data_IF_106724794718
#
_entry.id   IF_106724794718
#
_cell.length_a   1.000
_cell.length_b   1.000
_cell.length_c   1.000
_cell.angle_alpha   90.00
_cell.angle_beta   90.00
_cell.angle_gamma   90.00
#
_symmetry.space_group_name_H-M   'P 1'
#
loop_
_entity.id
_entity.type
_entity.pdbx_description
1 polymer ?
#
# COMPACT_ATOMS: atom_id res chain seq x y z
N UNK A 1 2.32 -20.30 -15.68
CA UNK A 1 3.45 -20.30 -14.69
C UNK A 1 2.87 -19.70 -13.83
N UNK A 2 2.17 -20.26 -12.97
CA UNK A 2 2.14 -19.63 -10.86
C UNK A 2 1.77 -18.81 -10.89
N UNK A 3 0.08 -17.79 -11.25
CA UNK A 3 -0.50 -16.90 -10.61
C UNK A 3 -0.98 -17.77 -9.32
N UNK A 4 -0.43 -17.65 -8.38
CA UNK A 4 -0.69 -18.33 -7.04
C UNK A 4 -0.99 -17.38 -6.13
N UNK A 5 -1.96 -16.23 -6.84
CA UNK A 5 -2.73 -15.52 -5.73
C UNK A 5 -3.30 -15.97 -5.03
N UNK A 6 -2.21 -16.49 -3.67
CA UNK A 6 -3.08 -17.36 -2.38
C UNK A 6 -3.68 -16.23 -1.95
N UNK A 7 -5.09 -17.18 -1.69
CA UNK A 7 -6.23 -16.48 -1.18
C UNK A 7 -6.15 -15.73 -0.14
N UNK A 8 -5.10 -14.34 0.26
CA UNK A 8 -5.57 -13.73 1.52
C UNK A 8 -6.80 -13.12 1.75
N UNK A 9 -8.03 -13.92 1.86
CA UNK A 9 -9.17 -13.73 2.52
C UNK A 9 -8.58 -14.13 4.04
N UNK A 10 -8.37 -12.77 5.19
CA UNK A 10 -8.65 -12.68 6.16
C UNK A 10 -8.06 -11.49 7.13
N UNK A 11 -8.65 -10.81 8.06
CA UNK A 11 -9.05 -9.76 8.90
C UNK A 11 -7.50 -10.12 9.49
N UNK A 12 -6.45 -8.63 9.15
CA UNK A 12 -5.36 -8.79 9.62
C UNK A 12 -5.47 -8.78 11.04
N UNK A 13 -5.78 -9.64 11.45
CA UNK A 13 -5.02 -10.25 12.97
C UNK A 13 -4.01 -10.98 13.34
N UNK A 14 -3.24 -11.78 12.70
CA UNK A 14 -2.33 -12.35 12.44
C UNK A 14 -1.23 -12.06 11.98
N UNK A 15 -1.13 -11.16 11.62
CA UNK A 15 0.12 -10.19 10.56
C UNK A 15 1.68 -10.51 11.85
N UNK A 16 1.42 -11.44 12.84
CA UNK A 16 2.63 -11.37 13.59
C UNK A 16 3.71 -12.91 12.88
N UNK A 17 2.75 -13.30 12.24
CA UNK A 17 3.49 -14.73 11.67
C UNK A 17 4.06 -14.09 9.88
N UNK A 18 3.47 -13.34 9.45
CA UNK A 18 3.28 -13.04 8.10
C UNK A 18 5.45 -12.72 7.58
N UNK A 19 5.74 -13.57 7.02
CA UNK A 19 7.32 -12.56 6.33
C UNK A 19 6.95 -10.81 6.18
N UNK A 20 7.96 -10.37 5.96
CA UNK A 20 7.62 -8.92 5.67
C UNK A 20 6.97 -8.50 3.80
N UNK A 21 7.69 -9.11 3.49
CA UNK A 21 7.31 -9.33 2.12
C UNK A 21 5.90 -9.71 1.58
N UNK A 22 5.78 -10.54 2.28
CA UNK A 22 3.68 -10.85 2.12
C UNK A 22 3.09 -9.55 2.91
N UNK A 23 3.42 -9.10 4.07
CA UNK A 23 2.85 -7.85 4.59
C UNK A 23 2.82 -7.13 3.21
N UNK A 24 3.71 -6.78 2.73
CA UNK A 24 4.07 -6.13 2.11
C UNK A 24 3.15 -5.83 0.47
N UNK A 25 2.82 -7.35 0.42
CA UNK A 25 2.10 -8.01 -1.10
C UNK A 25 0.63 -7.67 -0.55
N UNK A 26 0.41 -8.04 0.92
CA UNK A 26 -1.04 -7.84 0.96
C UNK A 26 -1.28 -6.18 1.15
N UNK A 27 -0.56 -5.07 1.26
CA UNK A 27 -1.10 -3.72 1.60
C UNK A 27 -0.92 -3.31 -0.13
N UNK A 28 0.04 -4.02 -1.21
CA UNK A 28 -0.63 -3.30 -2.15
C UNK A 28 -1.72 -4.24 -3.18
N UNK A 29 -2.20 -5.54 -2.46
CA UNK A 29 -3.39 -6.22 -2.81
C UNK A 29 -4.53 -4.67 -1.92
N UNK A 30 -4.28 -4.76 -0.70
CA UNK A 30 -5.67 -3.37 -0.15
C UNK A 30 -5.70 -2.31 -1.11
N UNK A 31 -4.53 -1.86 -1.80
CA UNK A 31 -4.13 -0.70 -2.54
C UNK A 31 -5.25 -0.78 -3.63
N UNK A 32 -5.41 -1.97 -3.94
CA UNK A 32 -6.43 -1.76 -5.24
C UNK A 32 -7.78 -1.96 -5.55
N UNK A 33 -8.18 -2.31 -4.20
CA UNK A 33 -9.12 -2.37 -3.77
C UNK A 33 -9.65 -1.12 -3.49
N UNK A 34 -8.44 -0.68 -2.49
CA UNK A 34 -9.20 0.81 -2.02
C UNK A 34 -10.05 2.11 -2.35
N UNK A 35 -10.32 2.89 -1.84
CA UNK A 35 -10.98 3.73 -2.30
C UNK A 35 -10.41 4.90 -2.67
N UNK A 36 -10.72 5.65 -4.20
CA UNK A 36 -10.12 6.73 -4.53
C UNK A 36 -9.65 7.66 -3.74
N UNK A 37 -10.97 8.37 -2.99
CA UNK A 37 -10.57 9.58 -2.09
C UNK A 37 -10.12 9.27 -0.63
N UNK A 38 -9.07 9.94 -0.40
CA UNK A 38 -8.05 9.84 0.88
C UNK A 38 -9.31 9.53 1.95
N UNK A 39 -10.22 10.30 2.43
CA UNK A 39 -10.66 10.02 3.55
C UNK A 39 -11.22 8.60 3.87
N UNK A 40 -12.23 8.66 2.99
CA UNK A 40 -12.42 6.99 2.52
C UNK A 40 -11.40 5.64 2.35
N UNK A 41 -10.22 6.27 2.35
CA UNK A 41 -8.99 5.55 2.20
C UNK A 41 -8.75 5.46 3.77
N UNK A 42 -8.71 6.12 4.25
CA UNK A 42 -7.70 6.30 5.61
C UNK A 42 -8.86 6.15 6.82
N UNK A 43 -10.06 6.07 6.59
CA UNK A 43 -11.17 5.40 7.19
C UNK A 43 -11.31 3.62 6.75
N UNK A 44 -11.35 3.08 5.87
CA UNK A 44 -11.04 1.57 5.07
C UNK A 44 -9.69 1.14 5.51
N UNK A 45 -8.60 2.12 5.77
CA UNK A 45 -7.33 1.28 6.19
C UNK A 45 -7.64 1.39 7.53
N UNK A 46 -8.17 2.03 8.90
CA UNK A 46 -8.36 2.06 9.87
C UNK A 46 -9.38 0.54 10.34
N UNK A 47 -10.59 0.50 9.37
CA UNK A 47 -11.30 -0.24 9.54
C UNK A 47 -10.68 -1.84 9.14
N UNK A 48 -10.23 -2.07 7.92
CA UNK A 48 -10.08 -3.17 7.64
C UNK A 48 -8.48 -3.71 8.28
N UNK A 49 -7.73 -2.94 8.35
CA UNK A 49 -6.19 -3.07 8.39
C UNK A 49 -5.92 -2.78 10.20
N UNK A 50 -6.52 -2.20 10.93
CA UNK A 50 -6.88 -1.75 12.55
C UNK A 50 -5.49 -1.17 12.76
N UNK A 51 -5.12 0.01 11.47
CA UNK A 51 -3.70 0.39 11.59
C UNK A 51 -3.67 1.70 10.96
N UNK A 52 -3.00 2.42 11.93
CA UNK A 52 -2.63 4.08 11.63
C UNK A 52 -3.04 4.19 10.30
N UNK A 53 -3.53 5.42 9.35
CA UNK A 53 -2.85 5.41 8.25
C UNK A 53 -1.50 6.28 7.95
N UNK A 54 -0.92 6.72 9.24
CA UNK A 54 0.38 6.91 9.00
C UNK A 54 1.29 5.89 8.75
N UNK A 55 1.24 4.91 9.81
CA UNK A 55 1.90 3.82 9.56
C UNK A 55 1.43 2.66 8.35
N UNK A 56 0.56 2.85 7.58
CA UNK A 56 0.35 2.46 6.59
C UNK A 56 0.90 3.19 5.34
N UNK A 57 0.88 4.19 5.39
CA UNK A 57 1.95 4.95 4.03
C UNK A 57 3.45 4.86 4.40
N UNK A 58 3.44 4.81 5.53
CA UNK A 58 5.24 4.73 5.61
C UNK A 58 5.36 3.09 4.88
N UNK A 59 4.60 1.59 5.68
CA UNK A 59 5.33 0.44 5.16
C UNK A 59 4.61 0.48 3.52
N UNK A 60 3.79 1.23 2.81
CA UNK A 60 3.68 1.13 1.37
C UNK A 60 4.74 2.26 1.08
N UNK A 61 4.99 3.32 1.31
CA UNK A 61 6.50 3.78 0.90
C UNK A 61 7.78 2.51 0.69
N UNK A 62 7.73 1.76 2.14
CA UNK A 62 9.27 0.66 1.96
C UNK A 62 8.39 -0.38 0.60
N UNK A 63 7.34 -0.80 0.98
CA UNK A 63 6.94 -1.96 -0.27
C UNK A 63 7.17 -1.51 -1.79
N UNK A 64 6.80 -0.41 -2.21
CA UNK A 64 7.42 0.02 -3.20
C UNK A 64 8.67 0.22 -4.10
N UNK A 65 9.23 0.32 -2.82
CA UNK A 65 11.09 0.26 -2.95
C UNK A 65 11.81 -1.17 -2.90
N UNK A 66 11.10 -1.99 -2.87
CA UNK A 66 11.71 -3.84 -2.90
C UNK A 66 11.79 -4.02 -4.25
N UNK A 67 12.70 -5.03 -4.49
CA UNK A 67 12.52 -5.61 -5.70
C UNK A 67 11.83 -6.48 -5.81
N UNK A 68 11.58 -7.37 -4.80
CA UNK A 68 10.74 -8.46 -4.74
C UNK A 68 9.16 -8.31 -5.13
N UNK A 69 8.83 -7.28 -4.49
CA UNK A 69 7.66 -6.16 -4.33
C UNK A 69 6.90 -6.04 -5.78
N UNK A 70 8.15 -5.56 -6.44
CA UNK A 70 7.74 -4.64 -8.20
C UNK A 70 8.18 -5.94 -8.69
N UNK A 71 8.65 -6.75 -8.84
CA UNK A 71 8.61 -8.31 -9.44
C UNK A 71 7.00 -8.48 -9.43
N UNK A 72 6.41 -8.65 -8.21
CA UNK A 72 5.26 -9.50 -8.02
C UNK A 72 3.97 -8.40 -8.74
N UNK A 73 4.70 -7.22 -8.36
CA UNK A 73 3.20 -6.28 -8.60
C UNK A 73 3.96 -5.38 -9.56
N UNK A 74 4.32 -4.87 -10.77
CA UNK A 74 4.74 -3.95 -11.20
C UNK A 74 4.47 -2.59 -12.32
N UNK A 75 3.13 -2.68 -11.93
CA UNK A 75 2.17 -2.11 -12.54
C UNK A 75 1.80 -0.96 -11.07
N UNK A 76 1.22 -2.16 -10.59
CA UNK A 76 0.74 -1.29 -8.76
C UNK A 76 2.04 -0.21 -8.11
N UNK A 77 2.91 -0.76 -8.46
CA UNK A 77 4.45 -0.50 -8.01
C UNK A 77 5.37 1.15 -8.81
N UNK A 78 4.59 0.77 -10.06
CA UNK A 78 4.90 1.69 -10.87
C UNK A 78 3.57 2.92 -10.88
N UNK A 79 2.34 2.79 -10.41
CA UNK A 79 1.38 3.49 -10.68
C UNK A 79 1.55 4.38 -9.06
N UNK A 80 1.95 3.61 -8.16
CA UNK A 80 2.08 4.22 -6.17
C UNK A 80 3.35 5.21 -6.68
N UNK A 81 4.34 4.96 -7.14
CA UNK A 81 5.50 5.90 -7.38
C UNK A 81 5.27 7.04 -7.89
N UNK A 82 4.29 7.32 -9.29
CA UNK A 82 4.06 8.51 -9.77
C UNK A 82 3.04 9.04 -8.65
N UNK A 83 2.10 8.37 -7.81
CA UNK A 83 1.01 8.85 -7.45
C UNK A 83 2.01 10.10 -6.43
N UNK A 84 3.23 9.06 -5.84
CA UNK A 84 3.89 9.61 -4.77
C UNK A 84 4.56 10.87 -5.56
N UNK A 85 4.68 10.53 -6.34
CA UNK A 85 5.78 12.20 -7.41
C UNK A 85 4.86 13.30 -7.66
N UNK A 86 3.66 12.79 -7.20
CA UNK A 86 2.47 13.72 -7.58
C UNK A 86 2.06 14.72 -6.38
N UNK A 87 1.63 13.57 -4.78
CA UNK A 87 1.74 14.60 -3.73
C UNK A 87 3.02 14.88 -3.32
N UNK A 88 4.05 14.65 -3.72
CA UNK A 88 5.77 15.64 -3.23
C UNK A 88 5.05 17.26 -3.57
N UNK A 89 5.01 16.96 -5.29
CA UNK A 89 4.51 18.36 -5.56
C UNK A 89 3.32 19.14 -5.67
N UNK A 90 2.33 18.54 -5.39
CA UNK A 90 1.28 19.54 -4.29
C UNK A 90 1.45 19.99 -3.21
N UNK A 91 2.56 18.81 -2.14
CA UNK A 91 3.09 19.84 -0.47
C UNK A 91 3.87 20.78 -1.36
N UNK A 92 4.97 20.69 -1.95
CA UNK A 92 6.02 21.67 -2.65
C UNK A 92 5.08 23.11 -3.24
N UNK A 93 3.84 22.83 -4.15
CA UNK A 93 3.24 24.30 -3.87
C UNK A 93 2.63 24.73 -3.27
N UNK A 94 1.79 23.92 -1.99
CA UNK A 94 1.01 24.22 -0.79
C UNK A 94 2.13 25.40 0.17
N UNK A 95 3.39 24.86 0.19
CA UNK A 95 4.34 25.50 0.82
C UNK A 95 5.15 26.53 0.43
N UNK A 96 4.89 27.26 -0.86
CA UNK A 96 5.16 28.33 -1.70
C UNK A 96 4.00 29.62 -1.97
N UNK A 97 3.31 29.23 -0.72
CA UNK A 97 2.00 30.71 -1.24
C UNK A 97 2.36 31.27 0.07
#
# INVERSE_FOLDING_TARGET
MGRTVMSYSVGMSDANNLTRLEKQLALLAFEDRAPRSLGAKEEAIREELGMSPVRYFQSLNRAIDVPEVMSEYPVLTARLRRIRDQRANRRAQAQKR
#
